data_IF_474038649020
#
_entry.id   IF_474038649020
#
_cell.length_a   1.000
_cell.length_b   1.000
_cell.length_c   1.000
_cell.angle_alpha   90.00
_cell.angle_beta   90.00
_cell.angle_gamma   90.00
#
_symmetry.space_group_name_H-M   'P 1'
#
loop_
_entity.id
_entity.type
_entity.pdbx_description
1 polymer ?
#
# COMPACT_ATOMS: atom_id res chain seq x y z
N UNK A 1 -29.66 -22.10 33.09
CA UNK A 1 -28.25 -21.44 33.51
C UNK A 1 -26.77 -21.68 33.29
N UNK A 2 -26.35 -22.95 33.08
CA UNK A 2 -24.88 -23.83 32.87
C UNK A 2 -24.27 -23.68 31.88
N UNK A 3 -25.86 -24.38 30.76
CA UNK A 3 -25.28 -24.14 29.28
C UNK A 3 -25.04 -22.75 28.51
N UNK A 4 -25.95 -21.93 29.14
CA UNK A 4 -25.50 -20.55 28.61
C UNK A 4 -24.22 -19.94 29.33
N UNK A 5 -23.69 -19.87 30.04
CA UNK A 5 -22.56 -19.53 30.75
C UNK A 5 -21.24 -20.20 29.80
N UNK A 6 -21.26 -21.56 29.57
CA UNK A 6 -20.87 -22.21 28.76
C UNK A 6 -20.28 -21.66 27.35
N UNK A 7 -21.49 -21.08 26.39
CA UNK A 7 -21.12 -20.84 25.56
C UNK A 7 -21.22 -19.37 25.45
N UNK A 8 -21.01 -18.68 26.19
CA UNK A 8 -20.70 -17.12 26.41
C UNK A 8 -19.32 -17.47 26.82
N UNK A 9 -18.50 -18.11 27.49
CA UNK A 9 -17.12 -18.43 27.74
C UNK A 9 -16.12 -18.88 26.02
N UNK A 10 -17.14 -19.97 25.51
CA UNK A 10 -16.72 -20.54 24.05
C UNK A 10 -17.10 -18.72 23.09
N UNK A 11 -17.87 -17.78 23.32
CA UNK A 11 -18.17 -16.91 21.95
C UNK A 11 -16.69 -15.70 22.57
N UNK A 12 -16.55 -15.34 24.08
CA UNK A 12 -15.37 -14.63 24.39
C UNK A 12 -14.10 -15.17 24.10
N UNK A 13 -14.17 -16.72 23.77
CA UNK A 13 -12.83 -17.13 23.25
C UNK A 13 -12.46 -16.73 21.93
N UNK A 14 -13.63 -17.17 21.01
CA UNK A 14 -13.69 -17.06 19.82
C UNK A 14 -13.42 -15.37 19.33
N UNK A 15 -13.91 -14.68 19.97
CA UNK A 15 -13.69 -13.04 19.70
C UNK A 15 -12.45 -12.37 20.26
N UNK A 16 -11.74 -13.48 21.15
CA UNK A 16 -10.46 -13.15 21.83
C UNK A 16 -9.34 -13.68 20.62
N UNK A 17 -9.69 -14.39 20.09
CA UNK A 17 -8.66 -15.40 18.49
C UNK A 17 -9.06 -14.32 17.62
N UNK A 18 -10.41 -13.60 16.43
CA UNK A 18 -10.51 -12.73 15.95
C UNK A 18 -9.33 -11.86 16.18
N UNK A 19 -9.49 -11.54 17.36
CA UNK A 19 -9.21 -9.83 17.46
C UNK A 19 -7.35 -9.86 17.47
N UNK A 20 -6.81 -11.09 18.08
CA UNK A 20 -5.62 -11.51 18.01
C UNK A 20 -4.97 -11.82 16.56
N UNK A 21 -5.91 -11.88 15.69
CA UNK A 21 -5.31 -12.36 14.25
C UNK A 21 -6.08 -11.50 13.20
N UNK A 22 -6.48 -9.83 13.77
CA UNK A 22 -7.08 -8.89 13.09
C UNK A 22 -5.67 -8.54 12.52
N UNK A 23 -5.04 -8.96 11.70
CA UNK A 23 -3.91 -8.15 10.81
C UNK A 23 -4.95 -6.73 10.09
N UNK A 24 -4.49 -6.04 10.82
CA UNK A 24 -4.44 -4.62 10.15
C UNK A 24 -3.57 -4.18 9.45
N UNK A 25 -4.62 -4.73 7.80
CA UNK A 25 -3.59 -4.61 6.70
C UNK A 25 -3.45 -3.20 6.26
N UNK A 26 -2.65 -2.87 6.41
CA UNK A 26 -2.01 -1.43 6.19
C UNK A 26 -2.25 -1.12 4.70
N UNK A 27 -3.81 -0.94 4.34
CA UNK A 27 -3.89 -0.34 3.46
C UNK A 27 -2.98 0.55 2.44
N UNK A 28 -2.55 0.39 1.46
CA UNK A 28 -1.61 1.63 0.61
C UNK A 28 -2.66 3.08 1.07
N UNK A 29 -2.58 3.67 1.82
CA UNK A 29 -2.64 4.91 2.01
C UNK A 29 -2.64 6.28 1.05
N UNK A 30 -3.69 6.43 0.51
CA UNK A 30 -3.43 8.21 -0.19
C UNK A 30 -3.22 9.37 0.91
N UNK A 31 -1.91 10.18 0.45
CA UNK A 31 -2.00 11.25 1.85
C UNK A 31 -1.80 12.51 0.59
N UNK A 32 -2.05 13.25 1.00
CA UNK A 32 -2.02 14.80 0.08
C UNK A 32 -3.60 15.41 -0.65
N UNK A 33 -3.28 16.46 -1.10
CA UNK A 33 -4.57 16.93 -1.82
C UNK A 33 -5.11 16.66 -3.02
N UNK A 34 -6.37 16.34 -3.35
CA UNK A 34 -7.12 16.16 -4.86
C UNK A 34 -6.17 17.44 -5.68
N UNK A 35 -5.88 16.42 -6.49
CA UNK A 35 -5.02 17.23 -8.06
C UNK A 35 -6.53 17.32 -8.94
N UNK A 36 -6.66 17.89 -9.69
CA UNK A 36 -6.56 18.73 -10.92
C UNK A 36 -6.44 17.28 -12.30
N UNK A 37 -7.48 16.58 -13.19
CA UNK A 37 -7.13 15.64 -13.52
C UNK A 37 -5.96 16.56 -15.00
N UNK A 38 -6.58 17.41 -15.48
CA UNK A 38 -5.75 18.34 -16.35
C UNK A 38 -4.55 19.36 -16.42
N UNK A 39 -4.31 18.99 -14.30
CA UNK A 39 -3.47 19.58 -14.31
C UNK A 39 -1.51 19.19 -14.65
N UNK A 40 -0.98 20.01 -15.13
CA UNK A 40 1.03 19.71 -15.32
C UNK A 40 1.24 18.06 -14.15
N UNK A 41 0.98 18.42 -13.09
CA UNK A 41 0.79 17.33 -12.02
C UNK A 41 0.63 16.14 -12.11
N UNK A 42 -0.71 16.09 -12.80
CA UNK A 42 -1.64 14.86 -13.35
C UNK A 42 -0.63 14.05 -14.24
N UNK A 43 -0.42 15.43 -15.41
CA UNK A 43 0.59 14.58 -16.51
C UNK A 43 2.15 14.16 -16.18
N UNK A 44 2.40 14.72 -15.39
CA UNK A 44 3.66 14.22 -15.14
C UNK A 44 3.84 13.41 -14.59
N UNK A 45 2.95 13.06 -13.23
CA UNK A 45 2.44 11.74 -12.42
C UNK A 45 2.41 10.31 -13.31
N UNK A 46 0.93 10.58 -14.47
CA UNK A 46 1.11 9.46 -15.78
C UNK A 46 2.37 8.92 -16.13
N UNK A 47 3.30 10.42 -16.78
CA UNK A 47 4.61 10.09 -17.65
C UNK A 47 5.27 9.40 -16.33
N UNK A 48 5.54 9.70 -15.25
CA UNK A 48 6.44 8.85 -14.16
C UNK A 48 6.22 7.77 -14.21
N UNK A 49 4.55 7.20 -13.70
CA UNK A 49 4.22 5.84 -13.71
C UNK A 49 4.12 5.28 -14.75
N UNK A 50 4.80 5.72 -15.85
CA UNK A 50 4.25 4.62 -17.10
C UNK A 50 5.74 4.02 -17.42
N UNK A 51 7.06 4.54 -16.84
CA UNK A 51 8.08 4.27 -17.21
C UNK A 51 8.69 3.43 -15.68
N UNK A 52 8.13 4.33 -14.79
CA UNK A 52 9.12 3.86 -13.59
C UNK A 52 9.02 2.12 -12.93
N UNK A 53 8.13 1.70 -13.86
CA UNK A 53 8.70 -0.11 -13.25
C UNK A 53 9.89 -0.57 -14.22
N UNK A 54 9.69 -0.04 -15.61
CA UNK A 54 10.79 -0.63 -16.10
C UNK A 54 11.99 -0.06 -15.66
N UNK A 55 12.32 1.25 -14.86
CA UNK A 55 13.53 2.09 -14.26
C UNK A 55 13.84 0.82 -13.11
N UNK A 56 13.03 0.79 -12.06
CA UNK A 56 13.14 0.32 -11.39
C UNK A 56 13.82 -1.36 -11.49
N UNK A 57 13.47 -2.22 -12.49
CA UNK A 57 14.04 -3.55 -12.82
C UNK A 57 15.47 -3.35 -13.39
N UNK A 58 15.99 -2.14 -14.11
CA UNK A 58 16.89 -1.55 -14.85
C UNK A 58 18.33 -1.51 -13.85
N UNK A 59 17.48 -0.68 -12.81
CA UNK A 59 18.15 0.11 -11.90
C UNK A 59 18.13 -0.88 -10.29
N UNK A 60 18.34 -2.49 -10.42
CA UNK A 60 18.39 -3.23 -8.67
C UNK A 60 17.88 -2.96 -8.28
N UNK A 61 16.37 -2.83 -8.83
CA UNK A 61 15.07 -3.38 -8.01
C UNK A 61 14.63 -2.67 -6.70
N UNK A 62 15.76 -1.27 -6.53
CA UNK A 62 15.74 -0.40 -5.15
C UNK A 62 15.94 0.90 -6.41
N UNK A 63 14.82 2.24 -6.11
CA UNK A 63 15.13 2.88 -7.25
C UNK A 63 14.22 4.40 -6.40
N UNK A 64 14.80 5.67 -7.14
CA UNK A 64 14.37 6.80 -6.39
C UNK A 64 14.62 7.62 -7.37
N UNK A 65 13.63 8.47 -7.98
CA UNK A 65 13.53 8.98 -9.06
C UNK A 65 12.29 10.49 -8.98
N UNK A 66 12.57 11.73 -9.50
CA UNK A 66 11.63 12.33 -9.57
C UNK A 66 11.28 12.93 -11.43
N UNK A 67 10.24 13.65 -11.60
CA UNK A 67 9.69 13.95 -13.10
C UNK A 67 8.80 15.48 -12.30
N UNK A 68 9.42 16.70 -12.97
CA UNK A 68 8.72 17.79 -13.42
C UNK A 68 9.44 18.67 -12.66
N UNK A 69 8.97 19.77 -12.69
CA UNK A 69 9.41 21.02 -11.58
C UNK A 69 8.75 21.76 -10.48
N UNK A 70 9.14 22.20 -9.45
CA UNK A 70 8.11 22.69 -8.64
C UNK A 70 6.64 23.98 -9.10
N UNK A 71 5.78 23.95 -9.09
CA UNK A 71 5.04 22.62 -8.17
C UNK A 71 4.37 21.64 -8.47
N UNK A 72 4.42 20.67 -9.66
CA UNK A 72 4.36 20.08 -10.22
C UNK A 72 5.11 18.63 -10.13
N UNK A 73 5.98 18.48 -9.60
CA UNK A 73 7.35 17.63 -9.47
C UNK A 73 6.55 16.12 -8.67
N UNK A 74 6.87 15.54 -9.04
CA UNK A 74 6.85 14.34 -8.69
C UNK A 74 8.10 13.52 -7.97
N UNK A 75 7.86 13.03 -7.09
CA UNK A 75 8.93 12.01 -6.33
C UNK A 75 8.12 10.68 -5.79
N UNK A 76 9.45 9.98 -6.29
CA UNK A 76 8.84 8.24 -6.14
C UNK A 76 10.27 7.97 -5.08
N UNK A 77 10.00 6.88 -4.39
CA UNK A 77 10.71 5.82 -3.95
C UNK A 77 10.26 4.27 -4.12
N UNK A 78 10.86 3.50 -5.21
CA UNK A 78 10.65 2.26 -5.22
C UNK A 78 10.88 1.45 -5.08
N UNK A 79 10.62 -0.01 -4.41
CA UNK A 79 11.12 -1.53 -4.14
C UNK A 79 10.32 -2.80 -5.03
N UNK A 80 10.98 -3.29 -5.80
CA UNK A 80 10.22 -4.25 -6.06
C UNK A 80 10.57 -5.81 -5.35
N UNK A 81 10.37 -6.61 -4.53
CA UNK A 81 10.25 -7.78 -3.71
C UNK A 81 10.25 -8.61 -4.65
N UNK A 82 10.89 -9.93 -4.63
CA UNK A 82 10.72 -11.44 -5.42
C UNK A 82 9.00 -11.21 -4.76
N UNK A 83 8.18 -11.64 -5.25
CA UNK A 83 6.99 -12.06 -5.05
C UNK A 83 7.78 -13.56 -5.26
N UNK A 84 7.14 -14.19 -3.42
CA UNK A 84 7.64 -15.08 -2.58
C UNK A 84 6.81 -15.66 -3.94
N UNK A 85 7.28 -16.36 -4.93
CA UNK A 85 7.33 -18.07 -5.27
C UNK A 85 7.46 -19.18 -4.20
N UNK A 86 6.49 -19.43 -3.77
CA UNK A 86 6.94 -20.12 -2.99
C UNK A 86 7.43 -21.39 -3.13
N UNK A 87 8.90 -21.50 -3.09
CA UNK A 87 9.91 -22.89 -3.05
C UNK A 87 8.93 -24.33 -2.17
#
# INVERSE_FOLDING_TARGET
MKRCFALMIFLASFLLRVLQNLELVHAVGCAGSLFNVNSTYAQNRHNFFSTLASKVVANGRLYNDSLGQNPNRVHALVFCTRGDEQA
#
